data_IF_097019900835
#
_entry.id   IF_097019900835
#
_cell.length_a   1.000
_cell.length_b   1.000
_cell.length_c   1.000
_cell.angle_alpha   90.00
_cell.angle_beta   90.00
_cell.angle_gamma   90.00
#
_symmetry.space_group_name_H-M   'P 1'
#
loop_
_entity.id
_entity.type
_entity.pdbx_description
1 polymer ?
#
# COMPACT_ATOMS: atom_id res chain seq x y z
N UNK A 1 -35.53 31.07 -45.32
CA UNK A 1 -34.52 30.00 -44.40
C UNK A 1 -33.70 29.25 -45.47
N UNK A 2 -34.65 28.68 -45.84
CA UNK A 2 -33.92 27.34 -46.59
C UNK A 2 -32.77 27.68 -47.87
N UNK A 3 -33.38 28.88 -48.84
CA UNK A 3 -32.38 29.00 -49.72
C UNK A 3 -30.51 29.84 -49.11
N UNK A 4 -30.77 29.75 -47.87
CA UNK A 4 -29.37 30.15 -47.50
C UNK A 4 -28.46 28.82 -47.09
N UNK A 5 -29.33 27.69 -46.41
CA UNK A 5 -29.23 26.38 -46.54
C UNK A 5 -28.77 25.83 -47.43
N UNK A 6 -29.44 25.46 -48.49
CA UNK A 6 -29.31 25.37 -50.24
C UNK A 6 -28.05 26.05 -50.59
N UNK A 7 -27.87 27.20 -50.19
CA UNK A 7 -26.76 28.30 -50.99
C UNK A 7 -25.08 27.21 -50.68
N UNK A 8 -25.56 27.56 -48.61
CA UNK A 8 -24.34 27.29 -48.16
C UNK A 8 -23.40 26.00 -48.49
N UNK A 9 -24.48 24.58 -49.05
CA UNK A 9 -24.19 23.72 -49.50
C UNK A 9 -23.84 23.11 -50.10
N UNK A 10 -24.44 24.32 -51.22
CA UNK A 10 -23.28 24.31 -52.77
C UNK A 10 -21.85 24.92 -52.54
N UNK A 11 -21.90 26.00 -52.02
CA UNK A 11 -20.83 26.51 -51.78
C UNK A 11 -19.49 25.69 -51.18
N UNK A 12 -20.28 24.79 -50.46
CA UNK A 12 -19.07 23.47 -49.18
C UNK A 12 -18.73 22.95 -50.66
N UNK A 13 -19.35 22.15 -51.26
CA UNK A 13 -19.67 21.33 -52.59
C UNK A 13 -18.24 21.75 -53.26
N UNK A 14 -18.92 23.06 -54.09
CA UNK A 14 -17.88 23.80 -55.23
C UNK A 14 -16.77 24.47 -54.29
N UNK A 15 -16.37 23.98 -52.83
CA UNK A 15 -15.21 24.42 -52.31
C UNK A 15 -14.23 23.80 -52.98
N UNK A 16 -12.88 24.19 -53.93
CA UNK A 16 -12.16 22.70 -53.63
C UNK A 16 -10.85 22.62 -52.82
N UNK A 17 -10.78 21.44 -52.44
CA UNK A 17 -10.35 20.60 -51.43
C UNK A 17 -8.89 21.84 -51.73
N UNK A 18 -8.44 22.00 -50.28
CA UNK A 18 -6.97 22.94 -50.39
C UNK A 18 -5.70 21.83 -51.24
N UNK A 19 -5.19 22.77 -51.66
CA UNK A 19 -4.00 22.24 -52.87
C UNK A 19 -3.24 21.15 -51.48
N UNK A 20 -2.95 21.83 -50.18
CA UNK A 20 -2.06 21.36 -49.04
C UNK A 20 -2.73 19.79 -48.73
N UNK A 21 -4.57 19.57 -48.60
CA UNK A 21 -4.36 19.11 -48.15
C UNK A 21 -4.49 17.58 -48.75
N UNK A 22 -4.47 18.09 -50.32
CA UNK A 22 -4.34 17.29 -51.85
C UNK A 22 -3.14 16.77 -51.73
N UNK A 23 -1.89 17.19 -51.56
CA UNK A 23 -0.83 17.08 -51.94
C UNK A 23 -0.17 16.58 -50.59
N UNK A 24 -0.76 16.45 -49.45
CA UNK A 24 0.00 15.60 -47.84
C UNK A 24 -0.92 15.54 -46.58
N UNK A 25 -2.05 15.54 -47.03
CA UNK A 25 -3.18 15.46 -46.16
C UNK A 25 -3.03 13.69 -46.31
N UNK A 26 -3.25 13.14 -46.94
CA UNK A 26 -3.29 11.76 -46.99
C UNK A 26 -2.38 11.16 -46.36
N UNK A 27 -0.46 11.53 -46.47
CA UNK A 27 0.26 11.59 -45.68
C UNK A 27 0.85 11.85 -43.95
N UNK A 28 0.11 12.80 -44.24
CA UNK A 28 -0.22 13.40 -43.00
C UNK A 28 -1.33 12.58 -41.84
N UNK A 29 -2.41 12.11 -42.79
CA UNK A 29 -2.96 11.32 -41.93
C UNK A 29 -2.75 10.14 -41.50
N UNK A 30 -1.81 9.25 -42.23
CA UNK A 30 -1.40 8.05 -42.17
C UNK A 30 -0.26 8.32 -41.24
N UNK A 31 0.73 9.06 -41.52
CA UNK A 31 1.57 9.20 -39.90
C UNK A 31 1.42 9.83 -38.94
N UNK A 32 -0.06 10.17 -38.53
CA UNK A 32 -0.50 10.47 -37.34
C UNK A 32 -1.47 8.93 -37.37
N UNK A 33 -1.66 7.86 -37.69
CA UNK A 33 -2.45 7.14 -37.16
C UNK A 33 -1.42 5.90 -37.09
N UNK A 34 0.15 5.99 -37.99
CA UNK A 34 0.76 4.91 -37.40
C UNK A 34 1.43 5.45 -36.92
N UNK A 35 2.05 6.67 -36.09
CA UNK A 35 2.58 6.81 -34.86
C UNK A 35 1.82 6.55 -33.48
N UNK A 36 0.62 7.00 -33.93
CA UNK A 36 -0.38 6.49 -32.51
C UNK A 36 -0.23 4.63 -32.20
N UNK A 37 -0.36 3.89 -33.18
CA UNK A 37 0.09 2.99 -33.27
C UNK A 37 1.51 2.36 -32.73
N UNK A 38 2.48 3.01 -32.83
CA UNK A 38 3.73 2.40 -32.56
C UNK A 38 3.37 2.55 -30.77
N UNK A 39 2.86 4.05 -30.47
CA UNK A 39 3.00 4.51 -29.31
C UNK A 39 1.98 3.56 -28.50
N UNK A 40 1.12 2.97 -28.70
CA UNK A 40 -0.01 1.87 -28.21
C UNK A 40 0.80 0.63 -27.96
N UNK A 41 1.44 0.46 -29.29
CA UNK A 41 2.54 -0.68 -28.85
C UNK A 41 3.51 -1.09 -27.96
N UNK A 42 3.81 -0.03 -28.06
CA UNK A 42 5.61 0.15 -27.32
C UNK A 42 4.74 0.78 -25.50
N UNK A 43 3.62 1.24 -25.51
CA UNK A 43 3.10 0.92 -24.09
C UNK A 43 1.98 -0.25 -23.71
N UNK A 44 1.86 -0.88 -24.17
CA UNK A 44 1.70 -2.38 -24.64
C UNK A 44 2.67 -3.47 -23.81
N UNK A 45 3.21 -3.52 -24.76
CA UNK A 45 4.76 -3.69 -24.93
C UNK A 45 5.55 -3.54 -22.97
N UNK A 46 5.73 -2.81 -22.53
CA UNK A 46 5.50 -2.02 -21.62
C UNK A 46 4.91 -2.83 -20.15
N UNK A 47 3.88 -2.48 -20.15
CA UNK A 47 2.66 -3.00 -19.40
C UNK A 47 2.75 -4.73 -19.34
N UNK A 48 3.03 -5.30 -20.09
CA UNK A 48 3.12 -7.25 -20.00
C UNK A 48 4.37 -7.33 -19.93
N UNK A 49 5.90 -6.50 -20.27
CA UNK A 49 7.10 -6.85 -19.83
C UNK A 49 7.15 -6.87 -18.64
N UNK A 50 6.56 -5.70 -17.54
CA UNK A 50 6.17 -5.25 -16.10
C UNK A 50 5.18 -6.47 -15.53
N UNK A 51 3.99 -6.82 -16.08
CA UNK A 51 3.57 -7.87 -15.79
C UNK A 51 4.46 -9.59 -15.77
N UNK A 52 4.94 -9.65 -16.49
CA UNK A 52 6.06 -10.56 -16.83
C UNK A 52 7.01 -10.88 -15.92
N UNK A 53 7.48 -9.68 -15.43
CA UNK A 53 8.61 -9.31 -14.47
C UNK A 53 7.87 -9.85 -13.14
N UNK A 54 6.86 -9.10 -13.08
CA UNK A 54 6.47 -9.28 -11.49
C UNK A 54 5.86 -11.28 -11.29
N UNK A 55 5.43 -11.56 -12.29
CA UNK A 55 5.16 -13.09 -12.52
C UNK A 55 6.12 -13.99 -12.65
N UNK A 56 7.17 -13.77 -13.81
CA UNK A 56 8.68 -14.38 -13.87
C UNK A 56 9.57 -14.02 -13.13
N UNK A 57 9.51 -12.79 -12.30
CA UNK A 57 10.94 -12.24 -11.75
C UNK A 57 11.29 -12.67 -9.97
N UNK A 58 10.06 -13.57 -9.97
CA UNK A 58 10.08 -14.35 -8.55
C UNK A 58 9.89 -13.35 -7.32
N UNK A 59 9.38 -12.29 -7.33
CA UNK A 59 8.85 -11.43 -5.87
C UNK A 59 7.19 -12.33 -5.39
N UNK A 60 7.71 -13.82 -5.11
CA UNK A 60 6.30 -14.30 -4.34
C UNK A 60 5.77 -13.28 -3.38
N UNK A 61 4.89 -13.27 -3.77
CA UNK A 61 3.84 -12.59 -2.22
C UNK A 61 4.21 -12.87 -1.35
N UNK A 62 5.16 -13.77 -0.50
CA UNK A 62 5.42 -14.06 0.37
C UNK A 62 7.02 -13.37 0.93
N UNK A 63 7.70 -12.85 -0.32
CA UNK A 63 8.58 -12.13 0.07
C UNK A 63 7.66 -10.51 0.16
N UNK A 64 6.59 -10.01 -0.42
CA UNK A 64 6.69 -8.52 0.14
C UNK A 64 5.98 -8.79 1.62
N UNK A 65 5.19 -9.97 1.42
CA UNK A 65 4.25 -9.91 3.08
C UNK A 65 5.75 -10.03 4.57
N UNK A 66 6.91 -10.15 3.96
CA UNK A 66 8.33 -10.75 4.53
C UNK A 66 8.79 -8.88 4.88
N UNK A 67 8.51 -8.09 4.23
CA UNK A 67 8.89 -6.68 4.38
C UNK A 67 9.00 -5.80 5.73
N UNK A 68 10.03 -5.62 5.85
CA UNK A 68 10.40 -4.69 6.98
C UNK A 68 10.32 -3.10 6.66
N UNK A 69 9.81 -1.98 7.74
CA UNK A 69 9.98 -0.86 7.21
C UNK A 69 11.31 -0.41 7.17
N UNK A 70 10.90 0.82 5.86
CA UNK A 70 12.41 0.90 4.82
C UNK A 70 12.77 0.11 3.53
N UNK A 71 11.93 -0.80 4.01
CA UNK A 71 12.45 -2.08 2.52
C UNK A 71 11.31 -1.84 1.56
N UNK A 72 12.05 -2.00 0.48
CA UNK A 72 11.38 -1.53 -1.30
C UNK A 72 9.89 -1.96 -1.31
N UNK A 73 9.52 -3.35 -1.05
CA UNK A 73 8.54 -3.45 -1.36
C UNK A 73 7.41 -3.47 0.55
N UNK A 74 7.42 -2.58 1.29
CA UNK A 74 6.80 -1.92 2.07
C UNK A 74 5.51 -1.47 1.87
N UNK A 75 5.36 -0.39 0.92
CA UNK A 75 4.38 -0.39 0.92
C UNK A 75 3.96 -1.16 0.03
N UNK A 76 3.88 -1.90 -0.57
CA UNK A 76 2.93 -3.25 -1.03
C UNK A 76 2.04 -4.13 -0.21
N UNK A 77 3.00 -4.88 0.70
CA UNK A 77 2.88 -5.47 1.86
C UNK A 77 1.72 -4.52 2.72
N UNK A 78 2.26 -3.10 3.13
CA UNK A 78 0.88 -2.29 4.20
C UNK A 78 -0.24 -2.20 2.85
N UNK A 79 -0.44 -1.93 1.68
CA UNK A 79 -1.69 -1.54 0.75
C UNK A 79 -2.33 -3.60 0.57
N UNK A 80 -1.43 -4.61 1.25
CA UNK A 80 -2.43 -5.83 0.42
C UNK A 80 -2.89 -6.12 2.31
N UNK A 81 -2.26 -5.47 3.14
CA UNK A 81 -2.97 -5.94 4.57
C UNK A 81 -3.94 -5.07 4.93
N UNK A 82 -3.98 -3.71 4.22
CA UNK A 82 -5.75 -2.73 4.17
C UNK A 82 -6.26 -3.45 3.22
N UNK A 83 -6.19 -4.17 2.33
CA UNK A 83 -7.01 -4.52 1.46
C UNK A 83 -7.66 -5.69 2.04
N UNK A 84 -7.05 -6.60 2.54
CA UNK A 84 -7.28 -8.23 3.45
C UNK A 84 -8.31 -7.06 4.34
N UNK A 85 -7.74 -6.70 5.21
CA UNK A 85 -8.77 -6.20 6.50
C UNK A 85 -10.05 -5.71 6.49
N UNK A 86 -9.97 -4.42 5.39
CA UNK A 86 -10.98 -4.30 4.52
C UNK A 86 -12.01 -5.27 4.26
N UNK A 87 -11.85 -6.58 3.74
CA UNK A 87 -12.55 -7.28 3.40
C UNK A 87 -13.03 -8.17 4.58
N UNK A 88 -12.46 -8.13 5.37
CA UNK A 88 -12.59 -9.36 6.52
C UNK A 88 -13.02 -9.12 7.19
N UNK A 89 -13.03 -7.29 7.79
CA UNK A 89 -13.46 -7.03 8.92
C UNK A 89 -11.92 -7.00 10.47
N UNK A 90 -11.38 -8.20 10.16
CA UNK A 90 -10.84 -8.40 11.18
C UNK A 90 -9.10 -7.74 11.05
N UNK A 91 -9.01 -7.41 11.88
CA UNK A 91 -7.44 -6.41 12.37
C UNK A 91 -6.30 -7.16 13.22
N UNK A 92 -6.79 -8.13 13.77
CA UNK A 92 -6.19 -9.25 14.59
C UNK A 92 -4.34 -9.90 13.87
N UNK A 93 -4.63 -10.12 12.68
CA UNK A 93 -3.65 -10.42 11.64
C UNK A 93 -2.41 -9.10 11.49
N UNK A 94 -3.14 -7.95 11.40
CA UNK A 94 -2.30 -6.79 11.52
C UNK A 94 -1.18 -6.75 12.10
N UNK A 95 -1.94 -6.62 13.79
CA UNK A 95 -1.03 -6.52 15.16
C UNK A 95 -0.26 -7.68 15.36
N UNK A 96 0.02 -8.71 14.94
CA UNK A 96 0.66 -9.62 14.74
C UNK A 96 1.46 -9.27 14.01
N UNK A 97 1.47 -9.05 12.42
CA UNK A 97 2.66 -8.52 11.52
C UNK A 97 3.61 -7.50 12.12
N UNK A 98 2.79 -6.15 12.61
CA UNK A 98 3.51 -4.92 13.33
C UNK A 98 4.27 -5.68 14.45
N UNK A 99 4.01 -6.36 15.54
CA UNK A 99 4.88 -7.12 16.31
C UNK A 99 5.82 -7.96 15.68
N UNK A 100 5.82 -8.94 14.92
CA UNK A 100 6.76 -9.33 13.92
C UNK A 100 8.13 -8.54 13.30
N UNK A 101 7.64 -7.29 12.72
CA UNK A 101 8.28 -6.76 12.26
C UNK A 101 9.33 -5.63 13.29
N UNK A 102 8.86 -5.95 14.27
CA UNK A 102 9.61 -4.58 15.62
C UNK A 102 10.73 -5.95 15.95
N UNK A 103 9.77 -7.41 15.67
CA UNK A 103 11.39 -8.22 16.41
C UNK A 103 12.15 -8.61 15.24
N UNK A 104 12.03 -8.53 13.85
CA UNK A 104 12.95 -8.68 12.66
C UNK A 104 13.94 -7.94 12.23
N UNK A 105 13.21 -6.60 12.51
CA UNK A 105 14.29 -5.44 12.55
C UNK A 105 15.46 -5.18 13.41
N UNK A 106 14.97 -5.58 14.88
CA UNK A 106 16.16 -5.84 16.01
C UNK A 106 16.75 -7.43 15.92
N UNK A 107 16.70 -8.05 14.88
CA UNK A 107 17.30 -9.37 14.86
C UNK A 107 17.99 -8.99 13.45
N UNK A 108 17.78 -8.10 12.94
CA UNK A 108 18.53 -7.92 11.21
C UNK A 108 19.60 -7.01 11.49
N UNK A 109 19.21 -6.22 13.34
CA UNK A 109 20.08 -5.35 13.57
C UNK A 109 20.11 -4.01 12.60
N UNK A 110 19.33 -3.69 12.36
CA UNK A 110 18.36 -2.62 11.19
C UNK A 110 18.15 -1.09 11.37
N UNK A 111 18.33 0.23 10.98
CA UNK A 111 18.10 1.18 11.58
C UNK A 111 17.25 1.59 12.53
N UNK A 112 17.76 2.50 13.56
CA UNK A 112 16.92 3.14 14.49
C UNK A 112 15.40 3.72 14.15
N UNK A 113 15.84 4.52 12.87
CA UNK A 113 14.41 4.91 12.45
C UNK A 113 13.57 4.13 11.34
N UNK A 114 13.48 2.86 11.72
CA UNK A 114 13.06 1.76 10.70
C UNK A 114 12.38 1.20 12.41
N UNK A 115 13.09 0.88 13.30
CA UNK A 115 12.48 0.11 14.42
C UNK A 115 11.35 1.38 15.15
N UNK A 116 11.71 2.44 15.21
CA UNK A 116 10.90 3.55 16.03
C UNK A 116 9.41 3.95 14.77
N UNK A 117 9.47 3.71 14.00
CA UNK A 117 8.21 3.46 12.90
C UNK A 117 7.45 1.99 13.10
N UNK A 118 8.21 0.98 13.45
CA UNK A 118 7.67 -0.44 13.67
C UNK A 118 6.59 -0.10 15.52
N UNK A 119 7.50 0.37 15.66
CA UNK A 119 7.14 0.74 17.09
C UNK A 119 5.47 1.85 17.48
N UNK A 120 5.69 2.81 16.76
CA UNK A 120 4.53 3.46 16.28
C UNK A 120 3.65 3.09 15.60
N UNK A 121 3.40 2.33 14.36
CA UNK A 121 2.54 1.59 13.58
C UNK A 121 2.10 0.39 14.95
N UNK A 122 2.98 -0.48 15.59
CA UNK A 122 2.26 -1.49 16.71
C UNK A 122 1.56 -0.73 17.67
N UNK A 123 2.17 0.38 18.31
CA UNK A 123 1.19 1.05 19.30
C UNK A 123 -0.45 1.70 18.47
N UNK A 124 0.00 2.02 17.23
CA UNK A 124 -1.84 1.88 16.21
C UNK A 124 -2.39 1.58 16.47
N UNK A 125 -1.84 0.44 16.18
CA UNK A 125 -2.72 -0.92 15.61
C UNK A 125 -3.08 -1.43 16.99
N UNK A 126 -2.63 -1.44 18.13
CA UNK A 126 -3.27 -1.90 19.59
C UNK A 126 -4.21 -0.80 19.85
N UNK A 127 -4.13 0.36 19.64
CA UNK A 127 -4.99 1.44 19.93
C UNK A 127 -6.68 0.98 19.45
N UNK A 128 -6.25 0.74 18.32
CA UNK A 128 -7.48 0.39 16.96
C UNK A 128 -7.92 -0.47 17.30
N UNK A 129 -7.75 -1.89 17.69
CA UNK A 129 -7.79 -3.10 18.15
C UNK A 129 -8.47 -2.69 19.77
N UNK A 130 -8.37 -2.05 20.25
CA UNK A 130 -8.70 -1.72 21.70
C UNK A 130 -9.80 -0.89 21.50
N UNK A 131 -10.21 -0.12 20.89
CA UNK A 131 -10.96 0.77 20.47
C UNK A 131 -12.64 -0.10 19.85
N UNK A 132 -11.91 -0.53 18.70
CA UNK A 132 -13.14 -1.35 18.37
C UNK A 132 -13.76 -2.26 19.26
N UNK A 133 -12.97 -2.54 20.35
CA UNK A 133 -13.47 -3.78 21.08
C UNK A 133 -14.56 -3.05 22.31
N UNK A 134 -13.79 -1.89 23.00
CA UNK A 134 -14.67 -1.33 23.83
C UNK A 134 -15.56 -0.74 22.87
N UNK A 135 -15.50 -0.30 22.05
CA UNK A 135 -17.04 -0.14 21.08
C UNK A 135 -17.55 -0.81 20.70
N UNK A 136 -17.48 -2.46 20.89
CA UNK A 136 -18.55 -3.42 20.59
C UNK A 136 -19.21 -4.02 22.19
N UNK A 137 -17.99 -3.49 22.98
CA UNK A 137 -18.48 -3.92 24.61
C UNK A 137 -17.83 -5.21 24.63
N UNK A 138 -16.75 -5.99 23.65
CA UNK A 138 -16.58 -7.35 24.29
C UNK A 138 -15.30 -7.10 24.70
N UNK A 139 -15.29 -7.77 26.06
CA UNK A 139 -13.69 -8.03 26.35
C UNK A 139 -12.88 -9.24 25.69
N UNK A 140 -11.85 -9.05 25.15
CA UNK A 140 -11.67 -9.96 24.17
C UNK A 140 -9.90 -10.96 25.09
N UNK A 141 -10.02 -12.08 25.68
CA UNK A 141 -9.08 -13.16 26.42
C UNK A 141 -8.12 -13.29 25.25
N UNK A 142 -8.32 -13.39 23.96
CA UNK A 142 -7.05 -13.10 22.81
C UNK A 142 -6.68 -12.25 23.07
N UNK A 143 -7.28 -11.17 22.36
CA UNK A 143 -6.13 -9.81 22.35
C UNK A 143 -5.38 -9.75 23.64
N UNK A 144 -5.51 -9.88 24.97
CA UNK A 144 -5.03 -10.01 26.15
C UNK A 144 -3.65 -10.55 26.21
N UNK A 145 -3.99 -12.09 25.55
CA UNK A 145 -2.96 -13.10 25.67
C UNK A 145 -2.30 -12.75 24.77
N UNK A 146 -2.71 -12.05 23.46
CA UNK A 146 -1.31 -11.75 22.29
C UNK A 146 -0.68 -10.83 22.67
N UNK A 147 -0.97 -9.52 23.31
CA UNK A 147 -0.57 -8.34 24.29
C UNK A 147 0.83 -9.13 24.91
N UNK A 148 0.07 -10.12 25.22
CA UNK A 148 1.51 -10.87 26.30
C UNK A 148 2.32 -11.55 26.06
N UNK A 149 1.49 -12.07 24.74
CA UNK A 149 3.27 -12.78 24.04
C UNK A 149 4.15 -11.81 23.26
N UNK A 150 3.31 -10.94 22.97
CA UNK A 150 3.94 -9.55 22.05
C UNK A 150 5.38 -9.34 23.24
N UNK A 151 4.68 -8.99 24.85
CA UNK A 151 5.34 -8.53 25.80
C UNK A 151 6.83 -9.50 25.90
N UNK A 152 6.49 -10.58 26.15
CA UNK A 152 7.56 -11.59 26.17
C UNK A 152 8.16 -11.90 24.85
N UNK A 153 8.12 -11.86 23.92
CA UNK A 153 9.09 -11.64 22.62
C UNK A 153 10.04 -10.91 22.53
N UNK A 154 9.53 -9.13 22.92
CA UNK A 154 10.33 -7.63 23.44
C UNK A 154 10.81 -7.71 24.06
N UNK A 155 10.73 -8.32 25.60
CA UNK A 155 11.42 -8.83 26.73
C UNK A 155 12.81 -9.48 26.41
N UNK A 156 12.39 -10.69 25.86
CA UNK A 156 14.02 -11.58 25.72
C UNK A 156 14.38 -10.91 24.12
N UNK A 157 14.34 -10.53 23.39
CA UNK A 157 15.06 -9.82 22.76
C UNK A 157 15.60 -8.29 23.00
N UNK A 158 14.95 -7.48 24.24
CA UNK A 158 15.65 -6.44 24.97
C UNK A 158 17.03 -6.90 26.26
N UNK A 159 16.76 -8.37 26.65
CA UNK A 159 17.92 -9.07 27.33
C UNK A 159 19.38 -8.86 26.18
N UNK A 160 18.66 -9.63 25.09
CA UNK A 160 19.52 -10.04 24.19
C UNK A 160 20.16 -8.95 22.98
N UNK A 161 19.60 -8.53 23.01
CA UNK A 161 19.96 -6.61 21.58
C UNK A 161 20.95 -6.02 22.64
N UNK A 162 21.93 -5.15 21.64
CA UNK A 162 22.66 -4.13 21.84
C UNK A 162 21.76 -3.34 21.65
N UNK A 163 21.08 -2.65 20.55
CA UNK A 163 20.61 -1.79 19.62
C UNK A 163 19.09 -1.75 20.15
N UNK A 164 18.46 -0.88 19.70
CA UNK A 164 17.15 -0.53 19.80
C UNK A 164 16.25 -0.84 21.26
N UNK A 165 16.79 -0.62 22.27
CA UNK A 165 16.70 -0.65 23.48
C UNK A 165 15.31 -0.34 24.21
N UNK A 166 15.39 1.48 23.22
CA UNK A 166 14.66 2.50 24.09
C UNK A 166 12.90 2.23 23.26
N UNK A 167 13.19 1.58 21.73
CA UNK A 167 12.05 1.21 21.20
C UNK A 167 11.84 0.12 21.79
N UNK A 168 12.24 -0.80 22.63
CA UNK A 168 12.10 -2.33 22.48
C UNK A 168 11.29 -2.22 24.18
N UNK A 169 11.95 -1.32 25.08
CA UNK A 169 11.03 -0.86 26.21
C UNK A 169 9.43 -0.01 25.55
N UNK A 170 9.35 1.28 24.79
CA UNK A 170 8.32 1.38 24.20
C UNK A 170 7.26 0.48 23.61
N UNK A 171 7.83 -0.70 22.96
CA UNK A 171 7.10 -1.65 22.65
C UNK A 171 6.18 -2.76 23.63
N UNK A 172 7.36 -2.75 25.07
CA UNK A 172 6.61 -3.19 26.16
C UNK A 172 5.40 -2.32 26.46
N UNK A 173 5.89 -1.00 26.98
CA UNK A 173 4.86 -0.14 27.51
C UNK A 173 3.51 -0.16 26.98
N UNK A 174 3.41 -0.25 25.56
CA UNK A 174 2.59 -0.07 24.53
C UNK A 174 1.41 -1.67 24.70
N UNK A 175 2.12 -2.79 24.85
CA UNK A 175 1.81 -4.00 24.94
C UNK A 175 1.16 -4.23 26.48
N UNK A 176 1.75 -3.98 27.28
CA UNK A 176 1.50 -3.66 29.05
C UNK A 176 0.00 -3.10 28.97
N UNK A 177 0.45 -1.62 28.95
CA UNK A 177 -1.08 -0.56 28.71
C UNK A 177 -2.20 -1.36 27.89
N UNK A 178 -2.02 -1.86 26.95
CA UNK A 178 -2.87 -2.73 26.08
C UNK A 178 -3.64 -3.31 26.65
N UNK A 179 -3.15 -4.20 27.96
CA UNK A 179 -3.83 -5.21 28.29
C UNK A 179 -4.42 -4.66 30.21
N UNK A 180 -4.09 -3.70 30.56
CA UNK A 180 -4.55 -2.96 31.30
C UNK A 180 -6.20 -2.21 30.86
N UNK A 181 -7.28 -2.72 31.82
CA UNK A 181 -8.28 -2.10 31.64
C UNK A 181 -8.36 -1.52 33.22
N UNK A 182 -8.83 -0.51 33.60
CA UNK A 182 -9.16 -0.11 35.08
C UNK A 182 -8.47 0.37 36.17
N UNK A 183 -7.26 1.54 35.84
CA UNK A 183 -6.85 2.40 36.95
C UNK A 183 -6.84 3.75 36.71
N UNK A 184 -7.88 4.51 35.65
CA UNK A 184 -8.37 5.79 35.86
C UNK A 184 -9.61 6.73 36.25
N UNK A 185 -10.85 6.07 36.48
CA UNK A 185 -11.67 6.30 36.96
C UNK A 185 -12.44 5.75 37.98
N UNK A 186 -11.36 5.83 38.99
CA UNK A 186 -11.79 6.17 40.26
C UNK A 186 -11.11 6.81 41.39
N UNK A 187 -10.83 8.11 41.44
CA UNK A 187 -10.73 8.93 42.37
C UNK A 187 -11.20 10.20 42.42
#
# INVERSE_FOLDING_TARGET
MNKLLDNLKNDFQDTPVSRDFMDQGWSNLEKRITGEERFRQIRSLTVVLFAVVMIGGGISVNLAQAALPGEILYPLKRTSEQAVSAITGDKTPQLEHRADEIVGLVEKKQDSIGLKQAVDDYKKQVLEVKQELDSSGKEDESFKEQLESHSGKFNNLLEESKSGKDELKEAIEVANHGKDENQKERN
#
